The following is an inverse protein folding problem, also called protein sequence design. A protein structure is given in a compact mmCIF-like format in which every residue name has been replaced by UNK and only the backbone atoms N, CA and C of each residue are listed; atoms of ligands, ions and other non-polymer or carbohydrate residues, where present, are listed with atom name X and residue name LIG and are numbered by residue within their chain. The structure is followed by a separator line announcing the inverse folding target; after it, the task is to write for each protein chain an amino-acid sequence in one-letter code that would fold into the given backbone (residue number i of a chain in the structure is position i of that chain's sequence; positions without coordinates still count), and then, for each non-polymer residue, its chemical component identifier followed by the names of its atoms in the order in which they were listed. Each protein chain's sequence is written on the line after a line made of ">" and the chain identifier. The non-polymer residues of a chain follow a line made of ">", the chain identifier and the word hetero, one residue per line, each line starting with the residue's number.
data_IF_493037165399
#
_entry.id   IF_493037165399
#
_cell.length_a   1.000
_cell.length_b   1.000
_cell.length_c   1.000
_cell.angle_alpha   90.00
_cell.angle_beta   90.00
_cell.angle_gamma   90.00
#
_symmetry.space_group_name_H-M   'P 1'
#
loop_
_entity.id
_entity.type
_entity.pdbx_description
1 polymer ?
#
# COMPACT_ATOMS: atom_id res chain seq x y z
N UNK A 1 -28.13 40.54 11.47
CA UNK A 1 -28.16 38.80 11.24
C UNK A 1 -26.42 38.57 10.82
N UNK A 2 -25.94 39.57 10.54
CA UNK A 2 -24.55 39.82 9.86
C UNK A 2 -23.27 38.99 10.67
N UNK A 3 -23.36 38.97 11.92
CA UNK A 3 -22.52 38.80 12.76
C UNK A 3 -22.09 36.73 12.86
N UNK A 4 -22.98 36.37 12.71
CA UNK A 4 -23.40 35.00 12.39
C UNK A 4 -22.43 33.96 11.73
N UNK A 5 -22.16 34.97 10.29
CA UNK A 5 -22.55 34.97 8.98
C UNK A 5 -20.49 34.95 8.83
N UNK A 6 -19.88 36.12 9.81
CA UNK A 6 -18.48 36.56 9.14
C UNK A 6 -17.94 35.49 10.46
N UNK A 7 -18.86 34.91 11.71
CA UNK A 7 -17.60 34.19 12.75
C UNK A 7 -17.75 32.53 12.06
N UNK A 8 -18.89 32.20 10.97
CA UNK A 8 -18.61 30.96 10.65
C UNK A 8 -17.85 30.63 9.42
N UNK A 9 -17.62 32.13 8.76
CA UNK A 9 -16.92 32.42 7.71
C UNK A 9 -15.70 32.14 8.33
N UNK A 10 -15.07 33.09 9.47
CA UNK A 10 -13.81 32.81 9.64
C UNK A 10 -13.52 31.36 10.27
N UNK A 11 -14.25 30.79 10.81
CA UNK A 11 -14.07 29.50 11.80
C UNK A 11 -14.00 27.96 10.29
N UNK A 12 -14.40 28.56 9.19
CA UNK A 12 -14.07 27.65 7.75
C UNK A 12 -12.65 27.81 7.15
N UNK A 13 -12.60 29.27 7.40
CA UNK A 13 -11.05 29.96 6.90
C UNK A 13 -9.99 28.84 7.51
N UNK A 14 -10.27 29.07 8.93
CA UNK A 14 -9.10 28.25 9.95
C UNK A 14 -9.00 26.72 9.77
N UNK A 15 -10.18 26.36 9.51
CA UNK A 15 -9.77 24.65 9.43
C UNK A 15 -8.99 24.41 8.34
N UNK A 16 -9.79 25.50 6.74
CA UNK A 16 -9.01 25.30 5.87
C UNK A 16 -7.42 25.53 6.31
N UNK A 17 -7.28 26.56 6.36
CA UNK A 17 -5.66 26.85 7.25
C UNK A 17 -5.10 25.48 7.74
N UNK A 18 -5.85 24.91 8.86
CA UNK A 18 -5.01 23.99 9.76
C UNK A 18 -5.42 22.67 8.76
N UNK A 19 -6.38 22.32 7.83
CA UNK A 19 -6.13 20.93 6.90
C UNK A 19 -5.14 21.46 5.71
N UNK A 20 -4.53 22.47 5.53
CA UNK A 20 -3.28 22.53 4.63
C UNK A 20 -2.28 22.79 5.57
N UNK A 21 -1.92 22.99 6.46
CA UNK A 21 -0.83 22.51 7.74
C UNK A 21 -0.70 21.32 7.52
N UNK A 22 -1.80 20.77 8.48
CA UNK A 22 -1.65 19.22 8.48
C UNK A 22 -1.16 18.60 7.38
N UNK A 23 -2.14 18.69 6.33
CA UNK A 23 -1.65 18.11 4.82
C UNK A 23 -0.14 18.01 4.55
N UNK A 24 0.09 19.10 4.38
CA UNK A 24 1.95 19.47 4.47
C UNK A 24 2.84 18.94 5.18
N UNK A 25 2.44 18.64 6.86
CA UNK A 25 3.50 18.23 7.55
C UNK A 25 3.05 17.00 7.71
N UNK A 26 1.84 15.77 7.28
CA UNK A 26 2.18 14.86 6.93
C UNK A 26 2.34 14.02 5.99
N UNK A 27 2.51 14.65 4.95
CA UNK A 27 2.78 13.94 3.54
C UNK A 27 3.78 13.06 3.51
N UNK A 28 4.86 13.52 4.54
CA UNK A 28 6.28 12.40 4.39
C UNK A 28 5.67 11.29 4.68
N UNK A 29 4.43 11.16 5.56
CA UNK A 29 3.57 9.47 5.75
C UNK A 29 3.35 8.87 4.59
N UNK A 30 3.37 9.47 3.78
CA UNK A 30 2.96 8.68 1.95
C UNK A 30 3.95 7.89 1.57
N UNK A 31 5.32 8.84 1.69
CA UNK A 31 6.22 8.57 0.95
C UNK A 31 6.81 7.50 1.82
N UNK A 32 7.04 7.59 3.13
CA UNK A 32 7.35 6.60 4.31
C UNK A 32 6.53 4.69 3.90
N UNK A 33 5.15 5.21 4.05
CA UNK A 33 3.80 4.21 3.38
C UNK A 33 4.76 3.67 2.23
N UNK A 34 4.40 4.26 1.12
CA UNK A 34 5.75 3.57 -0.15
C UNK A 34 6.54 2.96 -0.26
N UNK A 35 7.69 3.32 0.52
CA UNK A 35 8.92 3.11 1.14
C UNK A 35 8.86 1.91 1.19
N UNK A 36 7.90 1.77 2.59
CA UNK A 36 7.33 0.50 3.43
C UNK A 36 6.81 -0.62 2.27
N UNK A 37 6.03 -0.64 1.11
CA UNK A 37 5.38 -1.19 0.46
C UNK A 37 6.25 -2.31 -0.36
N UNK A 38 7.02 -1.14 -0.88
CA UNK A 38 8.19 -1.77 -1.74
C UNK A 38 9.38 -2.21 -1.06
N UNK A 39 9.84 -2.23 0.18
CA UNK A 39 11.11 -2.64 1.11
C UNK A 39 10.44 -3.94 1.57
N UNK A 40 9.07 -4.17 1.66
CA UNK A 40 8.44 -5.37 2.01
C UNK A 40 7.68 -5.91 0.65
N UNK A 41 8.28 -5.19 -0.46
CA UNK A 41 7.81 -5.89 -2.06
C UNK A 41 5.95 -6.99 -2.15
N UNK A 42 5.67 -5.67 -1.25
CA UNK A 42 3.89 -5.95 -1.31
C UNK A 42 3.27 -6.25 -2.88
N UNK A 43 3.82 -4.94 -3.78
CA UNK A 43 3.43 -5.25 -5.29
C UNK A 43 4.34 -6.52 -5.69
N UNK A 44 5.06 -7.24 -5.56
CA UNK A 44 5.69 -8.25 -6.06
C UNK A 44 4.53 -9.63 -5.61
N UNK A 45 4.13 -9.68 -4.48
CA UNK A 45 3.63 -10.40 -3.58
C UNK A 45 2.35 -10.56 -4.29
N UNK A 46 1.53 -9.39 -4.34
CA UNK A 46 0.07 -9.40 -5.09
C UNK A 46 0.47 -9.66 -6.29
N UNK A 47 1.44 -9.57 -6.85
CA UNK A 47 1.36 -10.23 -8.59
C UNK A 47 1.25 -11.20 -8.96
N UNK A 48 2.41 -12.01 -7.85
CA UNK A 48 2.77 -13.09 -8.15
C UNK A 48 1.63 -14.26 -7.41
N UNK A 49 0.26 -13.45 -6.65
CA UNK A 49 -0.49 -14.44 -6.39
C UNK A 49 -1.71 -14.36 -7.41
N UNK A 50 -1.96 -13.68 -8.42
CA UNK A 50 -1.71 -13.51 -9.68
C UNK A 50 -3.71 -12.99 -9.82
N UNK A 51 -3.98 -12.40 -8.59
CA UNK A 51 -5.54 -11.92 -8.16
C UNK A 51 -4.95 -10.92 -7.04
N UNK A 52 -6.06 -10.46 -6.36
CA UNK A 52 -6.08 -9.53 -5.40
C UNK A 52 -5.89 -10.32 -3.78
N UNK A 53 -5.58 -10.03 -3.48
CA UNK A 53 -4.78 -10.67 -2.06
C UNK A 53 -5.32 -10.33 -0.65
N UNK A 54 -6.00 -10.99 -0.18
CA UNK A 54 -6.35 -10.53 1.39
C UNK A 54 -5.13 -10.27 2.11
N UNK A 55 -5.82 -9.74 3.62
CA UNK A 55 -4.98 -8.65 4.26
C UNK A 55 -3.66 -10.34 4.85
N UNK A 56 -5.14 -11.12 5.23
CA UNK A 56 -4.42 -12.41 5.97
C UNK A 56 -3.44 -12.75 5.33
N UNK A 57 -3.59 -13.06 3.69
CA UNK A 57 -2.25 -13.60 2.92
C UNK A 57 -1.10 -13.23 3.04
N UNK A 58 -1.68 -11.52 2.78
CA UNK A 58 -0.58 -10.90 3.00
C UNK A 58 0.37 -10.75 4.18
N UNK A 59 -0.26 -10.96 5.53
CA UNK A 59 0.44 -11.45 6.80
C UNK A 59 1.13 -12.76 6.76
N UNK A 60 0.84 -13.84 6.15
CA UNK A 60 1.05 -15.09 6.43
C UNK A 60 2.37 -14.83 5.10
N UNK A 61 2.27 -14.28 3.93
CA UNK A 61 3.24 -13.95 3.09
C UNK A 61 4.44 -13.16 3.84
N UNK A 62 4.06 -12.28 4.38
CA UNK A 62 5.05 -11.13 5.00
C UNK A 62 6.04 -12.23 6.19
N UNK A 63 5.18 -13.11 6.82
CA UNK A 63 5.94 -13.60 8.00
C UNK A 63 5.58 -12.43 9.24
N UNK A 64 4.45 -11.59 8.48
CA UNK A 64 4.20 -11.00 10.22
C UNK A 64 3.80 -11.33 11.53
N UNK A 65 4.45 -11.32 12.83
CA UNK A 65 3.62 -11.25 13.69
C UNK A 65 2.20 -10.71 13.82
N UNK A 66 1.12 -11.36 14.44
CA UNK A 66 -0.10 -11.13 14.94
C UNK A 66 -0.14 -10.43 14.70
N UNK A 67 0.20 -9.74 16.02
CA UNK A 67 0.01 -8.42 16.22
C UNK A 67 0.49 -7.02 15.43
N UNK A 68 1.13 -7.02 14.80
CA UNK A 68 1.45 -6.29 13.21
C UNK A 68 0.46 -5.95 12.52
N UNK A 69 -0.25 -7.12 12.76
CA UNK A 69 -1.46 -7.56 11.39
C UNK A 69 -2.35 -6.24 11.38
N UNK A 70 -2.54 -5.64 12.21
CA UNK A 70 -3.43 -3.95 12.48
C UNK A 70 -2.53 -2.88 11.83
N UNK A 71 -0.94 -2.86 11.78
CA UNK A 71 -0.25 -1.81 11.67
C UNK A 71 -0.11 -2.04 9.61
N UNK A 72 -0.17 -3.53 9.00
CA UNK A 72 -0.06 -3.71 8.07
C UNK A 72 -1.52 -3.22 7.20
N UNK A 73 -2.67 -2.87 7.79
CA UNK A 73 -4.12 -2.82 7.17
C UNK A 73 -3.82 -1.28 7.39
N UNK A 74 -3.53 -0.80 8.38
CA UNK A 74 -3.21 0.85 8.37
C UNK A 74 -2.42 1.46 7.09
N UNK A 75 -1.28 1.01 7.11
CA UNK A 75 -0.16 1.10 5.99
C UNK A 75 -1.44 0.85 4.60
N UNK A 76 -1.64 -0.20 4.61
CA UNK A 76 -2.04 -0.58 2.94
C UNK A 76 -3.74 -0.29 3.01
N UNK A 77 -4.36 0.63 3.45
CA UNK A 77 -5.47 2.07 3.52
C UNK A 77 -4.49 3.32 3.43
N UNK A 78 -3.80 3.50 3.81
CA UNK A 78 -2.68 4.93 3.40
C UNK A 78 -2.57 4.73 2.10
N UNK A 79 -1.63 3.71 1.16
CA UNK A 79 -1.70 3.35 0.44
C UNK A 79 -2.90 2.98 -0.78
N UNK A 80 -3.75 2.58 -0.85
CA UNK A 80 -5.00 2.93 -1.27
C UNK A 80 -5.62 3.72 -1.31
N UNK A 81 -5.22 4.93 -0.32
CA UNK A 81 -6.14 5.86 -0.33
C UNK A 81 -5.22 6.90 -0.90
N UNK A 82 -4.13 6.73 -1.43
CA UNK A 82 -3.02 7.62 -1.98
C UNK A 82 -3.36 6.54 -3.44
N UNK A 83 -3.78 6.11 -4.56
CA UNK A 83 -3.90 5.35 -5.68
C UNK A 83 -2.53 4.82 -5.91
N UNK A 84 -2.01 3.87 -4.70
CA UNK A 84 -1.42 2.28 -5.31
C UNK A 84 -2.01 0.86 -5.42
N UNK A 85 -2.83 1.09 -4.55
CA UNK A 85 -3.96 -0.35 -4.57
C UNK A 85 -4.77 0.14 -4.85
N UNK A 86 -5.70 -0.87 -5.09
CA UNK A 86 -7.30 -1.03 -4.89
C UNK A 86 -7.38 -2.03 -3.86
N UNK A 87 -8.77 -1.26 -3.21
CA UNK A 87 -9.60 -2.12 -2.10
C UNK A 87 -10.99 -2.85 -2.55
N UNK A 88 -11.01 -4.52 -2.27
CA UNK A 88 -12.56 -4.65 -2.24
C UNK A 88 -12.64 -5.91 -1.10
N UNK A 89 -13.69 -5.42 -0.86
CA UNK A 89 -14.69 -6.45 0.11
C UNK A 89 -14.91 -7.83 -0.64
N UNK A 90 -14.83 -8.75 0.29
CA UNK A 90 -14.92 -10.05 -0.28
C UNK A 90 -16.13 -10.74 -0.02
N UNK A 91 -16.72 -11.12 -0.82
CA UNK A 91 -18.30 -12.02 -1.11
C UNK A 91 -18.48 -13.13 0.20
N UNK A 92 -17.41 -13.68 0.95
CA UNK A 92 -17.27 -14.77 1.61
C UNK A 92 -17.25 -14.37 3.73
N UNK A 93 -16.78 -12.83 3.55
CA UNK A 93 -16.47 -12.04 4.86
C UNK A 93 -16.96 -10.71 4.75
N UNK A 94 -17.77 -10.22 5.13
CA UNK A 94 -18.12 -8.95 5.93
C UNK A 94 -16.68 -7.99 6.29
N UNK A 95 -15.57 -8.95 6.90
CA UNK A 95 -14.32 -8.52 7.56
C UNK A 95 -13.41 -8.79 7.02
N UNK A 96 -13.17 -9.36 5.56
CA UNK A 96 -11.97 -9.39 4.54
C UNK A 96 -11.85 -8.19 3.88
N UNK A 97 -10.48 -7.75 3.67
CA UNK A 97 -10.11 -6.92 2.44
C UNK A 97 -9.05 -7.90 1.82
N UNK A 98 -9.51 -7.36 0.48
CA UNK A 98 -9.11 -7.56 -0.51
C UNK A 98 -7.97 -6.41 -1.36
N UNK A 99 -6.74 -6.92 -1.57
CA UNK A 99 -6.01 -5.51 -2.00
C UNK A 99 -5.31 -6.18 -3.38
N UNK A 100 -5.42 -4.89 -4.36
CA UNK A 100 -5.45 -5.23 -5.78
C UNK A 100 -4.52 -4.48 -6.41
N UNK A 101 -3.93 -4.68 -7.56
CA UNK A 101 -2.63 -3.53 -7.75
C UNK A 101 -2.92 -2.59 -8.35
N UNK A 102 -2.49 -1.26 -9.07
CA UNK A 102 -2.88 -0.14 -10.23
C UNK A 102 -1.82 -0.13 -10.86
N UNK A 103 -2.06 0.54 -11.92
CA UNK A 103 -0.97 0.58 -12.83
C UNK A 103 0.42 1.43 -12.11
N UNK A 104 -0.23 2.09 -11.17
CA UNK A 104 1.15 3.34 -10.44
C UNK A 104 1.85 2.13 -9.40
N UNK A 105 0.85 0.71 -9.10
CA UNK A 105 2.04 0.11 -8.25
C UNK A 105 2.87 -0.92 -8.98
N UNK A 106 2.25 -1.21 -10.16
CA UNK A 106 2.73 -2.22 -11.44
C UNK A 106 4.27 -1.48 -11.49
N UNK A 107 4.60 0.05 -11.65
CA UNK A 107 6.08 0.58 -11.68
C UNK A 107 6.82 0.54 -10.40
N UNK A 108 6.19 0.02 -8.98
CA UNK A 108 7.37 -0.30 -7.67
C UNK A 108 7.68 -1.82 -8.16
N UNK A 109 7.83 -2.68 -9.01
CA UNK A 109 8.11 -3.91 -8.74
C UNK A 109 9.60 -3.91 -8.79
N UNK A 110 10.28 -4.78 -7.71
CA UNK A 110 11.48 -4.30 -7.39
C UNK A 110 12.13 -5.64 -8.61
N UNK A 111 12.51 -4.75 -9.37
CA UNK A 111 13.20 -5.98 -10.87
C UNK A 111 14.56 -6.33 -10.38
N UNK A 112 14.72 -7.28 -10.45
CA UNK A 112 15.76 -8.85 -9.66
C UNK A 112 16.69 -8.36 -9.90
N UNK A 113 17.62 -8.07 -8.92
CA UNK A 113 18.63 -8.49 -9.38
C UNK A 113 19.07 -9.78 -9.82
N UNK A 114 19.68 -9.65 -10.92
CA UNK A 114 19.66 -10.82 -11.74
C UNK A 114 20.05 -12.32 -10.90
N UNK A 115 19.21 -12.94 -10.82
CA UNK A 115 19.81 -14.07 -10.39
C UNK A 115 20.54 -14.48 -12.01
N UNK A 116 21.82 -15.08 -11.17
CA UNK A 116 22.99 -15.73 -12.08
C UNK A 116 22.80 -16.72 -12.84
N UNK A 117 22.97 -16.84 -14.19
CA UNK A 117 22.90 -17.97 -15.00
C UNK A 117 24.10 -19.02 -14.59
N UNK A 118 23.68 -19.45 -13.20
CA UNK A 118 24.55 -20.62 -13.14
C UNK A 118 24.10 -21.67 -13.06
N UNK A 119 23.14 -22.39 -13.04
CA UNK A 119 22.49 -24.05 -13.30
C UNK A 119 22.19 -24.41 -14.87
N UNK A 120 22.83 -23.71 -15.96
CA UNK A 120 22.33 -24.09 -17.27
C UNK A 120 23.77 -24.80 -17.64
N UNK A 121 24.77 -24.71 -17.33
CA UNK A 121 26.30 -25.04 -17.89
C UNK A 121 26.81 -26.41 -17.24
N UNK A 122 26.00 -27.13 -16.58
CA UNK A 122 26.10 -28.53 -15.72
C UNK A 122 25.62 -29.73 -16.87
N UNK A 123 24.66 -29.59 -17.78
CA UNK A 123 24.09 -29.77 -18.43
C UNK A 123 24.43 -30.71 -20.01
N UNK A 124 25.74 -30.18 -20.48
CA UNK A 124 26.54 -30.49 -21.45
C UNK A 124 27.43 -31.63 -21.35
N UNK A 125 26.90 -32.93 -21.20
CA UNK A 125 27.67 -33.88 -21.58
C UNK A 125 27.11 -35.01 -22.08
N UNK A 126 27.23 -34.90 -23.26
CA UNK A 126 27.73 -36.35 -24.65
C UNK A 126 28.38 -37.28 -24.55
N UNK A 127 28.56 -38.15 -23.83
CA UNK A 127 29.35 -39.64 -24.00
C UNK A 127 30.58 -39.59 -23.79
#
# INVERSE_FOLDING_TARGET
>A
MDMVNRDSGRSCELLQAQAQVYNYTFNFMNSMALKCAVELRIPDLIHNNGQPMTLSKLVTALHIIPNKADSLRRLMRILVHSGFFTRQKTSESEHEEEYGLTPASKLLFVKGRHEHDDDQILRASPL
#
